data_IF_933184523708
#
_entry.id   IF_933184523708
#
_cell.length_a   1.000
_cell.length_b   1.000
_cell.length_c   1.000
_cell.angle_alpha   90.00
_cell.angle_beta   90.00
_cell.angle_gamma   90.00
#
_symmetry.space_group_name_H-M   'P 1'
#
loop_
_entity.id
_entity.type
_entity.pdbx_description
1 polymer ?
#
# COMPACT_ATOMS: atom_id res chain seq x y z
N UNK A 1 -16.21 -14.13 9.63
CA UNK A 1 -15.52 -13.73 8.36
C UNK A 1 -16.65 -14.47 7.52
N UNK A 2 -16.77 -13.71 5.89
CA UNK A 2 -17.06 -14.59 4.90
C UNK A 2 -15.58 -15.23 4.25
N UNK A 3 -14.42 -14.74 4.54
CA UNK A 3 -13.03 -15.69 3.93
C UNK A 3 -12.40 -15.65 4.81
N UNK A 4 -12.70 -17.02 5.61
CA UNK A 4 -11.79 -17.13 6.70
C UNK A 4 -10.43 -17.63 6.79
N UNK A 5 -9.95 -17.41 5.53
CA UNK A 5 -8.32 -17.79 5.34
C UNK A 5 -7.74 -16.68 4.97
N UNK A 6 -8.61 -15.17 4.87
CA UNK A 6 -7.87 -13.85 4.71
C UNK A 6 -7.23 -13.18 5.92
N UNK A 7 -6.61 -12.69 6.01
CA UNK A 7 -6.22 -11.15 6.91
C UNK A 7 -6.25 -10.28 6.75
N UNK A 8 -7.24 -9.67 7.64
CA UNK A 8 -7.80 -8.69 7.65
C UNK A 8 -6.69 -7.87 8.82
N UNK A 9 -6.02 -6.80 7.86
CA UNK A 9 -5.46 -5.57 8.71
C UNK A 9 -5.24 -4.16 8.27
N UNK A 10 -5.19 -3.37 9.55
CA UNK A 10 -5.36 -2.10 9.47
C UNK A 10 -4.25 -1.25 9.24
N UNK A 11 -3.97 -0.42 8.76
CA UNK A 11 -2.48 0.88 8.48
C UNK A 11 -3.24 2.37 9.54
N UNK A 12 -2.47 2.59 10.07
CA UNK A 12 -3.42 3.84 10.69
C UNK A 12 -2.21 4.21 11.62
N UNK A 13 -2.06 5.89 11.73
CA UNK A 13 -1.51 6.85 12.29
C UNK A 13 -1.81 7.09 14.02
N UNK A 14 -3.11 5.96 14.31
CA UNK A 14 -3.34 6.21 15.83
C UNK A 14 -4.28 7.04 16.61
N UNK A 15 -4.29 8.39 15.94
CA UNK A 15 -4.86 9.25 16.39
C UNK A 15 -6.43 9.03 17.24
N UNK A 16 -7.16 8.70 16.36
CA UNK A 16 -8.56 8.38 16.73
C UNK A 16 -8.58 7.08 17.63
N UNK A 17 -7.23 6.33 17.79
CA UNK A 17 -7.62 5.38 18.73
C UNK A 17 -7.54 5.50 20.29
N UNK A 18 -8.03 4.13 20.83
CA UNK A 18 -8.18 4.59 22.27
C UNK A 18 -8.25 2.73 22.69
N UNK A 19 -7.96 2.79 23.21
CA UNK A 19 -8.42 0.71 24.45
C UNK A 19 -9.50 0.40 23.71
N UNK A 20 -10.85 1.15 24.35
CA UNK A 20 -12.21 0.48 24.06
C UNK A 20 -12.33 0.54 21.99
N UNK A 21 -12.04 0.93 21.67
CA UNK A 21 -11.88 1.38 19.86
C UNK A 21 -11.27 0.13 19.22
N UNK A 22 -9.94 -0.01 19.93
CA UNK A 22 -9.02 -0.70 19.89
C UNK A 22 -9.84 -2.39 19.40
N UNK A 23 -10.05 -2.80 20.72
CA UNK A 23 -10.85 -3.94 21.04
C UNK A 23 -12.19 -4.16 20.53
N UNK A 24 -12.53 -3.24 20.34
CA UNK A 24 -13.95 -3.38 19.37
C UNK A 24 -13.62 -3.45 17.61
N UNK A 25 -12.44 -2.86 17.39
CA UNK A 25 -11.94 -3.49 15.99
C UNK A 25 -11.72 -4.63 16.03
N UNK A 26 -11.08 -5.19 16.81
CA UNK A 26 -10.49 -6.85 16.92
C UNK A 26 -11.85 -7.84 16.98
N UNK A 27 -13.07 -7.67 17.80
CA UNK A 27 -14.04 -7.78 18.27
C UNK A 27 -15.05 -7.91 16.91
N UNK A 28 -14.39 -6.51 15.96
CA UNK A 28 -15.10 -6.62 14.68
C UNK A 28 -14.39 -8.00 13.44
N UNK A 29 -13.51 -8.45 13.88
CA UNK A 29 -12.56 -9.42 12.87
C UNK A 29 -11.35 -8.66 12.26
N UNK A 30 -10.44 -7.94 13.04
CA UNK A 30 -9.86 -7.76 12.57
C UNK A 30 -8.47 -8.54 13.16
N UNK A 31 -7.32 -9.33 12.56
CA UNK A 31 -6.39 -9.78 12.44
C UNK A 31 -5.60 -9.11 13.05
N UNK A 32 -4.99 -8.00 12.63
CA UNK A 32 -3.72 -7.16 13.02
C UNK A 32 -3.69 -5.41 12.25
N UNK A 33 -2.79 -4.97 13.60
CA UNK A 33 -2.90 -3.56 13.53
C UNK A 33 -1.63 -2.89 13.19
N UNK A 34 -1.52 -2.10 12.11
CA UNK A 34 0.22 -1.69 11.73
C UNK A 34 0.04 -0.33 12.35
N UNK A 35 0.35 0.53 13.03
CA UNK A 35 0.40 1.88 13.86
C UNK A 35 1.89 2.63 13.36
N UNK A 36 1.87 3.62 12.60
CA UNK A 36 2.45 4.40 12.37
C UNK A 36 2.97 5.42 13.04
N UNK A 37 4.40 5.84 13.87
CA UNK A 37 4.74 6.67 14.43
C UNK A 37 5.12 7.54 13.94
N UNK A 38 5.31 8.58 13.90
CA UNK A 38 5.72 9.66 12.71
C UNK A 38 6.38 11.01 13.69
N UNK A 39 5.69 10.99 14.95
CA UNK A 39 6.46 12.40 16.20
C UNK A 39 7.57 12.01 16.67
N UNK A 40 8.17 11.05 16.52
CA UNK A 40 9.47 10.42 17.57
C UNK A 40 9.27 9.06 18.32
N UNK A 41 10.31 8.72 19.34
CA UNK A 41 10.59 8.27 19.68
C UNK A 41 9.37 7.96 21.06
N UNK A 42 8.66 9.13 21.61
CA UNK A 42 7.78 9.66 22.82
C UNK A 42 6.35 9.18 21.95
N UNK A 43 6.25 8.93 20.69
CA UNK A 43 5.12 8.69 19.61
C UNK A 43 4.86 7.17 19.97
N UNK A 44 5.72 6.55 19.56
CA UNK A 44 5.92 5.45 19.31
C UNK A 44 5.84 4.54 20.71
N UNK A 45 6.29 5.05 21.96
CA UNK A 45 6.14 4.77 23.07
C UNK A 45 4.70 4.37 23.57
N UNK A 46 3.72 5.99 23.65
CA UNK A 46 2.66 6.17 23.69
C UNK A 46 1.94 5.14 23.16
N UNK A 47 1.91 5.02 21.58
CA UNK A 47 1.23 4.20 20.84
C UNK A 47 1.27 2.49 21.23
N UNK A 48 2.60 1.99 21.91
CA UNK A 48 2.93 0.70 22.24
C UNK A 48 2.28 0.32 23.76
N UNK A 49 2.11 1.29 24.82
CA UNK A 49 1.55 1.65 25.59
C UNK A 49 0.20 1.64 25.33
N UNK A 50 -0.57 2.12 24.67
CA UNK A 50 -1.91 1.98 23.77
C UNK A 50 -2.53 0.45 23.57
N UNK A 51 -1.36 -0.40 22.91
CA UNK A 51 -1.57 -1.35 22.75
C UNK A 51 -1.57 -2.38 23.52
N UNK A 52 -0.55 -2.48 24.79
CA UNK A 52 -0.53 -3.05 26.16
C UNK A 52 -2.14 -2.80 26.55
N UNK A 53 -2.61 -1.51 27.22
CA UNK A 53 -3.79 -0.88 27.72
C UNK A 53 -4.92 -1.56 27.29
N UNK A 54 -4.85 -1.75 25.77
CA UNK A 54 -6.26 -2.64 25.32
C UNK A 54 -6.09 -4.12 25.25
N UNK A 55 -4.55 -4.82 26.05
CA UNK A 55 -4.83 -6.08 26.42
C UNK A 55 -4.39 -6.75 24.82
N UNK A 56 -3.66 -6.31 23.82
CA UNK A 56 -3.55 -6.90 22.37
C UNK A 56 -1.93 -7.51 22.65
N UNK A 57 -1.79 -9.21 21.56
CA UNK A 57 -0.90 -9.56 22.00
C UNK A 57 0.38 -8.93 21.04
N UNK A 58 1.65 -9.63 21.27
CA UNK A 58 2.46 -8.57 20.07
C UNK A 58 2.11 -9.38 18.84
N UNK A 59 1.43 -10.48 18.20
CA UNK A 59 1.65 -10.79 17.06
C UNK A 59 0.21 -9.89 16.52
N UNK A 60 -0.33 -9.11 16.99
CA UNK A 60 -1.72 -8.25 16.49
C UNK A 60 -1.51 -7.12 16.22
N UNK A 61 -0.50 -6.28 16.96
CA UNK A 61 0.07 -5.21 16.66
C UNK A 61 1.25 -4.77 16.23
N UNK A 62 1.52 -3.92 15.56
CA UNK A 62 2.79 -3.59 14.77
C UNK A 62 3.36 -2.21 15.20
N UNK A 63 3.98 -1.07 15.70
CA UNK A 63 4.30 -0.07 15.83
C UNK A 63 5.56 -0.12 14.73
N UNK A 64 5.10 0.78 13.94
CA UNK A 64 6.36 1.30 12.96
C UNK A 64 7.00 2.79 12.91
N UNK A 65 7.82 2.53 13.05
CA UNK A 65 8.55 3.71 13.25
C UNK A 65 8.92 4.94 12.04
N UNK A 66 8.20 5.91 11.85
CA UNK A 66 8.34 6.66 10.81
C UNK A 66 8.98 7.71 10.45
N UNK A 67 9.66 8.23 11.23
CA UNK A 67 10.32 9.61 12.07
C UNK A 67 11.68 8.98 11.92
N UNK A 68 12.49 10.14 11.50
CA UNK A 68 13.97 10.30 10.76
C UNK A 68 15.02 10.16 12.69
N UNK A 69 15.95 8.64 12.83
CA UNK A 69 16.86 8.99 14.17
C UNK A 69 17.94 9.09 14.16
N UNK A 70 18.69 9.53 14.63
CA UNK A 70 20.34 9.67 13.97
C UNK A 70 20.83 8.42 14.80
N UNK A 71 20.19 7.94 15.91
CA UNK A 71 20.69 6.94 16.64
C UNK A 71 20.52 5.44 16.25
N UNK A 72 19.05 5.38 15.05
CA UNK A 72 18.74 4.45 14.34
C UNK A 72 18.13 4.19 13.22
N UNK A 73 18.71 3.74 12.11
CA UNK A 73 17.84 3.79 10.57
C UNK A 73 16.69 2.66 10.72
N UNK A 74 16.08 3.29 10.81
CA UNK A 74 14.00 2.29 10.95
C UNK A 74 14.27 2.36 9.25
N UNK A 75 15.05 1.83 8.03
CA UNK A 75 14.89 1.34 6.65
C UNK A 75 13.55 2.15 6.09
N UNK A 76 13.52 3.23 6.38
CA UNK A 76 12.35 4.36 5.89
C UNK A 76 12.20 4.16 4.40
N UNK A 77 11.88 4.06 3.26
CA UNK A 77 11.78 3.87 2.26
C UNK A 77 10.36 4.97 1.37
N UNK A 78 11.33 6.13 0.81
CA UNK A 78 10.26 6.69 0.39
C UNK A 78 10.26 6.31 -1.05
N UNK A 79 9.24 6.92 -2.30
CA UNK A 79 8.97 6.64 -3.33
C UNK A 79 8.27 8.38 -3.79
N UNK A 80 8.81 8.49 -5.06
CA UNK A 80 7.96 9.98 -5.75
C UNK A 80 6.57 9.62 -6.27
N UNK A 81 5.73 8.67 -5.52
CA UNK A 81 4.25 8.74 -5.77
C UNK A 81 3.71 8.80 -7.22
N UNK A 82 4.59 7.84 -7.56
CA UNK A 82 4.22 8.01 -9.69
C UNK A 82 4.31 9.32 -9.79
N UNK A 83 5.30 10.13 -9.40
CA UNK A 83 5.62 11.74 -10.47
C UNK A 83 4.90 12.76 -9.29
N UNK A 84 3.93 12.27 -8.45
CA UNK A 84 3.02 13.43 -7.14
C UNK A 84 4.12 13.98 -6.37
N UNK A 85 5.34 13.40 -5.65
CA UNK A 85 6.04 13.09 -4.79
C UNK A 85 7.42 13.88 -5.38
N UNK A 86 7.76 15.08 -4.89
CA UNK A 86 9.34 15.92 -4.86
C UNK A 86 9.86 16.12 -3.65
N UNK A 87 11.00 15.59 -3.66
CA UNK A 87 11.94 16.12 -2.20
C UNK A 87 13.18 16.14 -2.22
N UNK A 88 13.62 17.11 -2.55
CA UNK A 88 15.26 17.21 -2.67
C UNK A 88 16.27 16.62 -2.25
N UNK A 89 15.71 17.45 -0.59
CA UNK A 89 16.50 16.17 0.94
C UNK A 89 16.82 15.00 0.80
N UNK A 90 15.47 14.39 0.42
CA UNK A 90 15.88 12.82 -0.02
C UNK A 90 15.89 12.23 -1.31
N UNK A 91 16.42 12.79 -2.94
CA UNK A 91 16.18 13.07 -3.80
C UNK A 91 15.21 11.99 -4.45
N UNK A 92 14.13 12.53 -4.19
CA UNK A 92 12.48 11.73 -4.65
C UNK A 92 12.60 12.89 -5.59
N UNK A 93 12.46 12.40 -6.56
CA UNK A 93 11.96 13.28 -8.22
C UNK A 93 11.45 12.32 -9.21
N UNK A 94 10.85 12.63 -9.80
CA UNK A 94 10.38 12.44 -11.05
C UNK A 94 11.11 11.24 -12.01
N UNK A 95 10.96 10.32 -12.43
CA UNK A 95 12.39 10.14 -13.15
C UNK A 95 11.81 10.47 -15.01
N UNK A 96 13.41 10.76 -15.68
CA UNK A 96 13.56 11.16 -16.52
C UNK A 96 12.90 9.61 -17.72
N UNK A 97 13.14 8.77 -18.27
CA UNK A 97 12.73 7.70 -18.42
C UNK A 97 12.47 6.66 -17.34
N UNK A 98 11.75 5.79 -18.09
CA UNK A 98 10.69 5.13 -17.77
C UNK A 98 11.66 4.18 -17.32
N UNK A 99 11.46 3.60 -15.78
CA UNK A 99 12.08 1.99 -15.32
C UNK A 99 12.33 0.93 -16.53
N UNK A 100 13.45 0.42 -16.86
CA UNK A 100 13.14 -1.49 -17.79
C UNK A 100 13.06 -2.11 -16.61
N UNK A 101 12.39 -2.31 -15.99
CA UNK A 101 11.79 -3.52 -15.55
C UNK A 101 10.65 -3.46 -15.26
N UNK A 102 10.23 -4.85 -15.40
CA UNK A 102 8.90 -5.48 -15.34
C UNK A 102 8.08 -4.94 -13.46
N UNK A 103 6.94 -4.66 -13.40
CA UNK A 103 6.12 -4.44 -12.36
C UNK A 103 4.91 -5.53 -12.21
N UNK A 104 5.08 -6.00 -11.44
CA UNK A 104 4.25 -6.67 -11.16
C UNK A 104 2.73 -6.78 -10.06
N UNK A 105 3.25 -5.20 -9.71
CA UNK A 105 2.15 -4.67 -8.45
C UNK A 105 0.51 -5.33 -8.65
N UNK A 106 0.02 -4.68 -9.87
CA UNK A 106 -1.15 -4.65 -10.95
C UNK A 106 -1.65 -6.25 -11.25
N UNK A 107 -0.50 -7.47 -10.97
CA UNK A 107 -0.87 -8.80 -11.05
C UNK A 107 -1.41 -9.48 -9.75
N UNK A 108 -0.86 -9.03 -8.53
CA UNK A 108 -1.47 -9.24 -7.21
C UNK A 108 -2.26 -8.27 -6.10
N UNK A 109 -2.25 -7.21 -6.63
CA UNK A 109 -2.82 -6.06 -5.74
C UNK A 109 -4.54 -5.65 -6.31
N UNK A 110 -5.33 -5.38 -5.98
CA UNK A 110 -6.44 -4.46 -6.44
C UNK A 110 -6.37 -3.90 -5.17
N UNK A 111 -6.18 -2.33 -5.87
CA UNK A 111 -6.19 -1.23 -5.11
C UNK A 111 -7.43 -0.48 -5.06
N UNK A 112 -8.00 -0.07 -4.11
CA UNK A 112 -9.79 0.72 -3.50
C UNK A 112 -9.99 1.83 -3.05
N UNK A 113 -9.93 2.90 -3.46
CA UNK A 113 -9.92 3.94 -2.98
C UNK A 113 -11.37 4.45 -2.05
N UNK A 114 -11.08 5.19 -1.31
CA UNK A 114 -12.71 5.38 -0.08
C UNK A 114 -13.72 6.05 -1.22
N UNK A 115 -13.72 6.12 -2.31
CA UNK A 115 -14.14 6.83 -3.31
C UNK A 115 -15.12 5.83 -4.19
N UNK A 116 -14.47 4.82 -3.60
CA UNK A 116 -15.28 3.68 -4.78
C UNK A 116 -14.14 3.24 -6.04
N UNK A 117 -13.22 4.59 -6.35
CA UNK A 117 -12.49 4.01 -8.16
C UNK A 117 -11.37 3.30 -7.13
N UNK A 118 -11.25 2.07 -8.52
CA UNK A 118 -10.26 0.70 -8.39
C UNK A 118 -9.06 1.59 -9.25
N UNK A 119 -8.19 1.58 -8.47
CA UNK A 119 -6.89 2.26 -9.15
C UNK A 119 -5.63 0.92 -10.04
N UNK A 120 -5.27 1.30 -10.91
CA UNK A 120 -3.87 0.41 -11.23
C UNK A 120 -3.03 -0.13 -10.14
N UNK A 121 -2.88 1.00 -9.25
CA UNK A 121 -1.25 0.40 -8.31
C UNK A 121 -2.16 1.54 -7.36
N UNK A 122 -1.35 1.61 -5.86
CA UNK A 122 -1.51 1.84 -4.62
C UNK A 122 -0.33 3.35 -4.89
N UNK A 123 0.84 3.11 -5.34
CA UNK A 123 1.66 4.55 -5.91
C UNK A 123 0.93 5.59 -6.76
N UNK A 124 -0.35 5.26 -7.17
CA UNK A 124 -0.60 6.03 -8.56
C UNK A 124 -1.78 7.27 -7.59
N UNK A 125 -1.14 8.11 -6.81
CA UNK A 125 -2.01 9.00 -5.86
C UNK A 125 -2.32 9.94 -6.89
N UNK A 126 -2.43 10.55 -8.07
CA UNK A 126 -2.71 11.36 -8.84
C UNK A 126 -3.89 10.33 -9.78
N UNK A 127 -4.68 9.25 -9.49
CA UNK A 127 -5.76 8.58 -10.19
C UNK A 127 -5.56 8.51 -11.47
N UNK A 128 -4.25 8.45 -11.97
CA UNK A 128 -4.13 8.63 -13.91
C UNK A 128 -4.80 7.67 -14.03
N UNK A 129 -4.74 6.04 -13.60
CA UNK A 129 -5.25 5.16 -14.12
C UNK A 129 -6.47 4.29 -13.07
N UNK A 130 -7.64 4.71 -13.46
CA UNK A 130 -9.06 4.03 -12.92
C UNK A 130 -9.42 2.84 -13.92
N UNK A 131 -9.30 1.89 -12.97
CA UNK A 131 -9.70 0.72 -13.92
C UNK A 131 -11.13 -0.06 -13.72
N UNK A 132 -11.67 0.62 -12.96
CA UNK A 132 -13.62 0.59 -13.07
C UNK A 132 -13.82 1.57 -11.62
N UNK A 133 -15.24 1.40 -11.35
CA UNK A 133 -16.05 1.60 -10.52
C UNK A 133 -16.44 0.20 -9.75
N UNK A 134 -16.39 0.16 -8.48
CA UNK A 134 -16.33 -1.09 -7.21
C UNK A 134 -18.18 -0.62 -6.78
N UNK A 135 -18.84 0.59 -7.22
CA UNK A 135 -19.84 0.91 -6.80
C UNK A 135 -21.42 0.04 -8.35
N UNK A 136 -20.76 0.13 -9.31
CA UNK A 136 -21.09 -0.56 -10.28
C UNK A 136 -20.66 -1.43 -11.33
N UNK A 137 -19.65 -1.86 -10.72
CA UNK A 137 -19.28 -2.88 -11.33
C UNK A 137 -18.71 -4.15 -10.24
N UNK A 138 -19.00 -5.20 -10.89
CA UNK A 138 -17.97 -6.28 -9.85
C UNK A 138 -16.60 -6.45 -9.97
N UNK A 139 -16.18 -6.48 -8.57
CA UNK A 139 -14.90 -6.91 -9.02
C UNK A 139 -14.08 -7.82 -9.76
N UNK A 140 -14.30 -8.76 -10.10
CA UNK A 140 -13.91 -9.90 -10.66
C UNK A 140 -13.96 -9.62 -12.37
N UNK A 141 -14.96 -8.54 -12.95
CA UNK A 141 -15.49 -8.23 -14.21
C UNK A 141 -14.38 -6.64 -13.92
N UNK A 142 -13.95 -6.36 -13.26
CA UNK A 142 -13.08 -4.85 -13.55
C UNK A 142 -11.44 -6.03 -13.50
N UNK A 143 -11.13 -7.05 -12.58
CA UNK A 143 -9.88 -7.46 -12.37
C UNK A 143 -10.00 -8.56 -13.88
N UNK A 144 -10.40 -9.03 -14.38
CA UNK A 144 -10.54 -9.88 -15.55
C UNK A 144 -10.78 -9.00 -16.94
N UNK A 145 -10.97 -7.36 -17.01
CA UNK A 145 -11.14 -6.56 -18.17
C UNK A 145 -9.93 -6.51 -19.15
N UNK A 146 -10.64 -6.33 -20.22
CA UNK A 146 -9.43 -5.52 -20.82
C UNK A 146 -8.75 -4.74 -20.61
N UNK A 147 -8.92 -3.66 -19.87
CA UNK A 147 -7.67 -2.19 -19.51
C UNK A 147 -7.21 -3.08 -18.76
N UNK A 148 -7.72 -3.86 -17.40
CA UNK A 148 -6.64 -4.16 -16.72
C UNK A 148 -5.75 -5.57 -16.98
N UNK A 149 -5.87 -6.43 -17.86
CA UNK A 149 -5.54 -7.22 -18.02
C UNK A 149 -4.43 -6.99 -19.54
N UNK A 150 -4.62 -5.69 -20.03
CA UNK A 150 -3.81 -5.15 -20.95
C UNK A 150 -2.29 -4.11 -20.38
N UNK A 151 -3.00 -3.65 -19.28
CA UNK A 151 -1.99 -3.14 -18.74
C UNK A 151 -0.96 -4.18 -18.24
N UNK A 152 -1.34 -5.38 -17.28
CA UNK A 152 -0.71 -6.22 -16.29
C UNK A 152 0.58 -6.88 -17.48
N UNK A 153 -0.54 -7.13 -18.67
CA UNK A 153 0.36 -7.70 -19.69
C UNK A 153 1.75 -7.07 -20.42
N UNK A 154 1.54 -5.46 -20.21
CA UNK A 154 2.56 -4.15 -20.84
C UNK A 154 3.41 -4.56 -19.53
N UNK A 155 2.90 -4.32 -18.44
CA UNK A 155 3.99 -3.60 -17.32
C UNK A 155 4.90 -5.23 -17.20
N UNK A 156 3.92 -6.26 -16.93
CA UNK A 156 5.13 -7.42 -16.91
C UNK A 156 6.17 -8.03 -18.03
N UNK A 157 5.82 -7.22 -19.21
CA UNK A 157 6.89 -7.13 -20.16
C UNK A 157 8.17 -5.87 -20.38
N UNK A 158 8.14 -4.99 -19.12
CA UNK A 158 8.97 -3.91 -18.84
C UNK A 158 8.77 -2.59 -19.38
N UNK A 159 7.24 -2.77 -19.94
CA UNK A 159 6.91 -1.55 -20.85
C UNK A 159 6.00 -0.60 -19.89
N UNK A 160 6.89 -0.15 -19.24
CA UNK A 160 6.42 1.28 -18.45
C UNK A 160 6.12 2.67 -18.91
N UNK A 161 5.58 2.69 -20.41
CA UNK A 161 5.66 4.32 -21.10
C UNK A 161 4.49 4.70 -20.76
N UNK A 162 3.45 4.52 -20.43
CA UNK A 162 2.13 4.32 -19.72
C UNK A 162 2.62 5.54 -19.08
N UNK A 163 1.58 6.76 -18.72
CA UNK A 163 1.50 7.57 -17.23
C UNK A 163 0.61 6.54 -16.53
N UNK A 164 0.70 6.63 -15.16
CA UNK A 164 2.22 7.12 -14.51
C UNK A 164 3.40 6.71 -14.33
N UNK A 165 3.30 5.28 -15.04
CA UNK A 165 4.23 4.69 -14.83
C UNK A 165 6.05 4.88 -15.46
N UNK A 166 5.80 5.75 -16.28
CA UNK A 166 6.83 6.40 -16.67
C UNK A 166 7.54 7.57 -16.15
N UNK A 167 7.31 7.60 -15.45
CA UNK A 167 7.98 8.80 -14.14
C UNK A 167 7.58 8.18 -12.83
N UNK A 168 7.31 6.46 -12.58
CA UNK A 168 7.32 6.17 -11.32
C UNK A 168 8.65 5.21 -11.16
N UNK A 169 9.23 5.60 -9.96
CA UNK A 169 10.82 5.07 -8.94
C UNK A 169 10.49 3.85 -9.06
N UNK A 170 9.01 3.41 -8.13
CA UNK A 170 9.07 1.85 -7.52
C UNK A 170 9.20 0.76 -8.52
N UNK A 171 10.08 0.19 -8.26
CA UNK A 171 10.45 -1.19 -8.69
C UNK A 171 9.93 -2.33 -9.21
N UNK A 172 8.23 -2.21 -7.95
CA UNK A 172 7.22 -3.35 -8.23
C UNK A 172 7.98 -4.99 -8.73
N UNK A 173 9.09 -4.92 -8.31
CA UNK A 173 9.32 -6.83 -8.56
C UNK A 173 9.46 -7.48 -7.76
N UNK A 174 9.34 -6.65 -5.67
CA UNK A 174 9.24 -7.41 -4.59
C UNK A 174 8.65 -8.60 -4.97
N UNK A 175 7.20 -8.74 -5.22
CA UNK A 175 6.32 -9.35 -5.01
C UNK A 175 5.56 -9.80 -6.03
N UNK A 176 4.68 -11.03 -6.19
CA UNK A 176 3.84 -11.09 -7.69
C UNK A 176 4.43 -11.65 -9.23
N UNK A 177 5.91 -12.03 -9.02
CA UNK A 177 6.11 -12.54 -10.00
C UNK A 177 5.48 -14.12 -10.43
N UNK A 178 5.44 -14.98 -9.59
CA UNK A 178 4.36 -16.11 -9.88
C UNK A 178 3.18 -15.70 -10.21
N UNK A 179 2.26 -14.57 -9.95
CA UNK A 179 1.03 -14.26 -10.23
C UNK A 179 0.84 -13.62 -11.52
N UNK A 180 1.92 -12.93 -12.04
CA UNK A 180 2.00 -12.36 -13.33
C UNK A 180 2.41 -13.53 -14.39
N UNK A 181 2.67 -14.29 -14.38
CA UNK A 181 2.75 -15.71 -15.10
C UNK A 181 1.22 -16.20 -15.81
N UNK A 182 0.53 -16.38 -14.77
CA UNK A 182 -1.16 -16.27 -15.36
C UNK A 182 -1.55 -15.24 -16.44
N UNK A 183 -0.83 -13.98 -16.62
CA UNK A 183 -1.52 -12.80 -17.55
C UNK A 183 -0.44 -12.77 -18.60
N UNK A 184 0.61 -13.31 -18.81
CA UNK A 184 1.32 -13.45 -20.12
C UNK A 184 0.66 -14.41 -21.20
#
# INVERSE_FOLDING_TARGET
KNLPECNVEMVTNGDPLNPKRLNKLFESGLDKILISAYDGKEDADKLEDLCVSANLTKEQYIVRHRYYSEEQDFGITLSNRSGLMENAEFKIESLKEPLKKPCYIPSYTFFLDYQGDVLMCPHDWGKKVILGDFKKEKLLDIWFSKKSSSIRKMLNKSNRNMEPCNVCDVEGTFMGKKNAGYFN
#
